data_IF_454668066782
#
_entry.id   IF_454668066782
#
_cell.length_a   1.000
_cell.length_b   1.000
_cell.length_c   1.000
_cell.angle_alpha   90.00
_cell.angle_beta   90.00
_cell.angle_gamma   90.00
#
_symmetry.space_group_name_H-M   'P 1'
#
loop_
_entity.id
_entity.type
_entity.pdbx_description
1 polymer ?
#
# COMPACT_ATOMS: atom_id res chain seq x y z
N UNK A 1 4.82 -4.06 -26.76
CA UNK A 1 4.82 -3.14 -26.76
C UNK A 1 5.97 -2.04 -27.25
N UNK A 2 5.74 -0.96 -27.84
CA UNK A 2 7.30 -0.83 -28.68
C UNK A 2 8.32 -0.19 -27.80
N UNK A 3 9.86 0.15 -27.93
CA UNK A 3 10.31 0.60 -27.64
C UNK A 3 10.16 2.30 -27.87
N UNK A 4 9.75 2.74 -28.62
CA UNK A 4 9.42 4.13 -29.43
C UNK A 4 8.36 4.86 -28.14
N UNK A 5 7.21 3.70 -28.22
CA UNK A 5 6.53 4.55 -27.22
C UNK A 5 6.78 4.92 -25.78
N UNK A 6 7.67 3.77 -25.28
CA UNK A 6 7.96 3.55 -23.93
C UNK A 6 9.04 5.02 -23.87
N UNK A 7 9.75 5.60 -24.86
CA UNK A 7 11.17 6.16 -24.75
C UNK A 7 10.42 7.39 -24.65
N UNK A 8 9.34 7.84 -25.48
CA UNK A 8 8.74 9.07 -25.48
C UNK A 8 7.36 9.31 -24.28
N UNK A 9 7.42 8.40 -23.21
CA UNK A 9 7.30 8.33 -22.36
C UNK A 9 7.13 8.75 -21.38
N UNK A 10 8.68 8.22 -21.07
CA UNK A 10 10.01 8.36 -20.10
C UNK A 10 10.35 9.58 -20.38
N UNK A 11 10.72 10.37 -21.47
CA UNK A 11 10.95 11.42 -21.49
C UNK A 11 9.85 12.62 -21.43
N UNK A 12 8.70 12.15 -21.88
CA UNK A 12 7.31 13.11 -21.38
C UNK A 12 7.78 13.32 -19.76
N UNK A 13 7.82 12.60 -19.12
CA UNK A 13 7.86 12.45 -17.48
C UNK A 13 8.88 13.43 -16.86
N UNK A 14 10.37 13.00 -17.80
CA UNK A 14 11.74 13.93 -17.66
C UNK A 14 11.25 15.17 -17.73
N UNK A 15 10.57 15.89 -18.90
CA UNK A 15 10.22 17.04 -19.44
C UNK A 15 9.65 17.21 -18.63
N UNK A 16 8.60 17.29 -18.29
CA UNK A 16 7.78 17.61 -17.08
C UNK A 16 8.10 17.99 -15.60
N UNK A 17 9.12 17.02 -15.46
CA UNK A 17 9.62 17.19 -13.94
C UNK A 17 11.23 18.17 -14.12
N UNK A 18 11.53 18.88 -15.00
CA UNK A 18 12.79 18.91 -15.33
C UNK A 18 13.79 18.39 -15.16
N UNK A 19 13.78 17.00 -15.07
CA UNK A 19 14.67 16.34 -14.62
C UNK A 19 15.83 15.44 -15.50
N UNK A 20 17.14 15.35 -15.81
CA UNK A 20 18.00 14.35 -16.81
C UNK A 20 17.98 13.11 -16.47
N UNK A 21 17.03 12.64 -14.81
CA UNK A 21 16.66 11.35 -15.16
C UNK A 21 15.96 11.31 -14.18
N UNK A 22 14.47 9.89 -14.20
CA UNK A 22 13.90 9.82 -12.97
C UNK A 22 14.36 8.54 -11.82
N UNK A 23 14.57 9.64 -10.65
CA UNK A 23 15.24 8.42 -9.90
C UNK A 23 14.34 7.40 -9.78
N UNK A 24 13.14 7.19 -9.52
CA UNK A 24 12.40 5.60 -9.63
C UNK A 24 11.30 6.10 -10.46
N UNK A 25 10.81 5.18 -11.49
CA UNK A 25 10.02 4.56 -12.38
C UNK A 25 9.03 3.61 -11.54
N UNK A 26 8.09 3.78 -11.33
CA UNK A 26 6.95 3.02 -11.10
C UNK A 26 6.16 2.48 -11.69
N UNK A 27 6.46 1.29 -12.34
CA UNK A 27 5.39 0.81 -14.17
C UNK A 27 4.55 0.16 -13.11
N UNK A 28 2.97 0.54 -14.11
CA UNK A 28 2.11 -0.24 -14.01
C UNK A 28 0.99 -0.62 -14.98
N UNK A 29 0.67 -1.86 -15.09
CA UNK A 29 -0.01 -2.69 -16.02
C UNK A 29 -1.24 -2.91 -15.66
N UNK A 30 -2.40 -2.66 -16.45
CA UNK A 30 -3.98 -3.14 -15.81
C UNK A 30 -4.63 -4.58 -16.62
N UNK A 31 -3.83 -5.15 -17.49
CA UNK A 31 -4.06 -6.66 -18.37
C UNK A 31 -3.25 -7.44 -18.32
N UNK A 32 -3.06 -8.09 -17.34
CA UNK A 32 -2.55 -9.56 -17.79
C UNK A 32 -2.08 -10.43 -18.74
N UNK A 33 -3.56 -10.40 -19.54
CA UNK A 33 -4.08 -11.59 -20.63
C UNK A 33 -2.98 -10.59 -21.68
N UNK A 34 -2.82 -8.90 -21.68
CA UNK A 34 -1.63 -8.79 -22.60
C UNK A 34 -0.41 -9.10 -21.60
N UNK A 35 0.86 -9.89 -22.47
CA UNK A 35 2.04 -10.15 -22.50
C UNK A 35 2.85 -8.51 -22.61
N UNK A 36 2.35 -7.39 -23.39
CA UNK A 36 3.36 -6.15 -23.79
C UNK A 36 3.79 -5.57 -22.63
N UNK A 37 3.34 -5.65 -21.26
CA UNK A 37 4.08 -5.77 -20.49
C UNK A 37 5.26 -6.33 -20.06
N UNK A 38 5.79 -7.45 -20.67
CA UNK A 38 7.31 -7.89 -20.53
C UNK A 38 8.53 -6.76 -21.39
N UNK A 39 8.00 -6.57 -22.87
CA UNK A 39 8.15 -5.77 -23.47
C UNK A 39 8.72 -4.79 -22.89
N UNK A 40 7.61 -3.80 -22.61
CA UNK A 40 7.76 -2.81 -22.15
C UNK A 40 9.03 -2.23 -20.97
N UNK A 41 8.97 -3.81 -19.83
CA UNK A 41 9.95 -3.54 -18.70
C UNK A 41 11.36 -4.09 -19.36
N UNK A 42 11.43 -4.71 -20.37
CA UNK A 42 12.66 -4.71 -21.42
C UNK A 42 13.58 -3.27 -21.76
N UNK A 43 12.33 -3.09 -22.33
CA UNK A 43 12.71 -1.55 -22.98
C UNK A 43 12.90 -0.68 -21.54
N UNK A 44 12.16 -0.75 -20.38
CA UNK A 44 12.47 0.40 -19.29
C UNK A 44 13.98 0.05 -18.88
N UNK A 45 14.10 -1.24 -18.54
CA UNK A 45 15.67 -1.85 -18.25
C UNK A 45 16.75 -1.21 -19.29
N UNK A 46 16.43 -1.59 -20.48
CA UNK A 46 17.61 -0.75 -21.85
C UNK A 46 17.61 1.10 -20.90
N UNK A 47 16.24 1.84 -20.95
CA UNK A 47 16.31 3.01 -20.74
C UNK A 47 16.90 3.06 -19.13
N UNK A 48 17.32 1.98 -18.29
CA UNK A 48 18.17 2.35 -16.77
C UNK A 48 19.56 2.18 -17.44
N UNK A 49 19.55 1.43 -18.16
CA UNK A 49 20.94 1.31 -18.19
C UNK A 49 21.86 2.36 -19.58
N UNK A 50 20.64 3.00 -20.13
CA UNK A 50 20.79 4.50 -20.72
C UNK A 50 21.06 5.57 -19.34
N UNK A 51 20.42 5.17 -18.29
CA UNK A 51 20.36 6.51 -17.52
C UNK A 51 19.53 7.51 -17.18
N UNK A 52 18.56 7.34 -17.88
CA UNK A 52 17.18 7.98 -17.98
C UNK A 52 16.38 7.67 -16.59
N UNK A 53 16.48 6.08 -16.11
CA UNK A 53 16.02 6.00 -15.19
C UNK A 53 16.90 5.09 -14.36
N UNK A 54 17.06 5.45 -13.04
CA UNK A 54 18.07 5.16 -11.79
C UNK A 54 17.51 4.17 -11.24
N UNK A 55 16.16 4.06 -10.99
CA UNK A 55 15.39 2.78 -10.31
C UNK A 55 14.14 2.52 -10.85
N UNK A 56 14.31 0.73 -11.32
CA UNK A 56 12.77 0.31 -11.63
C UNK A 56 12.75 -0.42 -10.48
N UNK A 57 10.95 0.08 -10.42
CA UNK A 57 9.65 -0.50 -9.56
C UNK A 57 8.36 -0.89 -10.14
N UNK A 58 7.46 -1.66 -9.46
CA UNK A 58 6.17 -2.22 -10.19
C UNK A 58 5.11 -1.10 -9.35
N UNK A 59 4.17 -1.02 -10.06
CA UNK A 59 2.36 -0.63 -9.28
C UNK A 59 2.03 -1.97 -9.22
N UNK A 60 1.18 -2.18 -8.39
CA UNK A 60 0.07 -3.33 -7.87
C UNK A 60 0.06 -4.48 -8.82
N UNK A 61 1.68 -5.00 -9.52
CA UNK A 61 1.68 -5.99 -9.49
C UNK A 61 1.46 -7.82 -8.35
N UNK A 62 0.77 -8.71 -9.04
CA UNK A 62 0.70 -9.69 -7.92
C UNK A 62 1.96 -10.26 -8.24
N UNK A 63 1.92 -11.17 -7.36
CA UNK A 63 2.89 -12.26 -6.98
C UNK A 63 3.68 -13.17 -8.01
N UNK A 64 2.67 -13.59 -8.33
CA UNK A 64 2.81 -14.39 -9.79
C UNK A 64 4.02 -13.72 -11.01
N UNK A 65 2.84 -12.57 -11.24
CA UNK A 65 3.81 -11.74 -12.28
C UNK A 65 5.11 -11.05 -11.55
N UNK A 66 5.38 -10.85 -10.62
CA UNK A 66 6.29 -10.42 -9.70
C UNK A 66 7.70 -11.33 -10.17
N UNK A 67 7.33 -12.47 -9.63
CA UNK A 67 8.59 -13.90 -10.05
C UNK A 67 9.03 -13.92 -10.99
N UNK A 68 7.65 -13.79 -12.19
CA UNK A 68 7.93 -13.96 -13.68
C UNK A 68 9.16 -12.78 -14.48
N UNK A 69 8.95 -11.46 -13.74
CA UNK A 69 9.59 -10.63 -14.46
C UNK A 69 10.99 -10.88 -13.91
N UNK A 70 10.91 -11.16 -12.46
CA UNK A 70 12.50 -11.12 -11.72
C UNK A 70 13.34 -12.55 -12.28
N UNK A 71 12.66 -13.92 -12.90
CA UNK A 71 13.26 -14.85 -13.52
C UNK A 71 13.69 -14.14 -15.09
N UNK A 72 13.19 -13.17 -15.23
CA UNK A 72 13.82 -12.45 -16.50
C UNK A 72 14.49 -11.57 -16.60
N UNK A 73 15.23 -11.59 -15.23
CA UNK A 73 16.18 -10.32 -14.94
C UNK A 73 15.90 -9.01 -15.12
N UNK A 74 14.51 -8.45 -14.78
CA UNK A 74 14.78 -6.96 -14.99
C UNK A 74 14.69 -6.82 -13.43
N UNK A 75 15.40 -5.85 -13.29
CA UNK A 75 15.81 -4.98 -11.92
C UNK A 75 14.75 -4.34 -11.22
N UNK A 76 13.97 -5.02 -11.00
CA UNK A 76 12.78 -4.71 -10.10
C UNK A 76 13.28 -4.42 -8.40
N UNK A 77 13.55 -3.12 -7.94
CA UNK A 77 13.94 -2.69 -6.41
C UNK A 77 12.42 -2.81 -5.64
N UNK A 78 11.40 -2.56 -6.14
CA UNK A 78 10.21 -2.53 -5.30
C UNK A 78 9.38 -2.37 -5.98
N UNK A 79 7.75 -2.92 -5.04
CA UNK A 79 6.77 -2.96 -5.82
C UNK A 79 5.73 -2.26 -4.81
N UNK A 80 5.11 -1.96 -5.33
CA UNK A 80 3.82 -0.68 -4.80
C UNK A 80 2.33 -1.36 -4.32
N UNK A 81 2.00 -1.68 -3.69
CA UNK A 81 0.98 -1.84 -3.14
C UNK A 81 0.02 -1.88 -2.11
N UNK A 82 -1.08 -2.06 -2.19
CA UNK A 82 -2.36 -1.81 -1.56
C UNK A 82 -1.82 -2.64 -0.15
N UNK A 83 -1.38 -1.94 1.25
CA UNK A 83 -1.51 -2.64 2.68
C UNK A 83 -1.70 -1.74 3.88
N UNK A 84 -2.94 -2.25 4.44
CA UNK A 84 -3.12 -2.19 6.05
C UNK A 84 -3.19 -3.16 6.74
N UNK A 85 -3.42 -2.63 8.21
CA UNK A 85 -3.68 -3.32 9.19
C UNK A 85 -4.80 -4.41 8.97
N UNK A 86 -5.65 -3.69 8.43
CA UNK A 86 -7.17 -4.80 7.87
C UNK A 86 -6.97 -5.55 6.46
N UNK A 87 -5.97 -5.14 5.30
CA UNK A 87 -5.57 -5.58 3.69
C UNK A 87 -4.42 -6.64 4.25
N UNK A 88 -4.02 -7.66 5.09
CA UNK A 88 -2.55 -8.06 4.91
C UNK A 88 -2.68 -9.09 3.78
N UNK A 89 -3.44 -8.86 2.75
CA UNK A 89 -2.85 -9.85 1.59
C UNK A 89 -1.65 -10.10 1.16
N UNK A 90 -0.64 -8.89 1.56
CA UNK A 90 0.91 -8.56 0.60
C UNK A 90 1.62 -9.75 1.73
N UNK A 91 1.26 -10.26 3.13
CA UNK A 91 1.99 -11.13 4.22
C UNK A 91 1.70 -12.37 3.26
N UNK A 92 0.79 -12.83 2.50
CA UNK A 92 0.85 -14.23 2.00
C UNK A 92 1.54 -14.96 1.57
N UNK A 93 1.82 -14.03 0.52
CA UNK A 93 2.41 -14.50 -0.53
C UNK A 93 3.89 -13.40 -1.07
N UNK A 94 3.47 -12.61 -1.28
CA UNK A 94 4.31 -11.67 -1.96
C UNK A 94 5.46 -11.20 -0.94
N UNK A 95 5.49 -11.01 0.48
CA UNK A 95 6.46 -10.94 1.72
C UNK A 95 7.20 -11.83 1.47
N UNK A 96 6.95 -13.00 0.89
CA UNK A 96 8.02 -14.51 1.13
C UNK A 96 9.27 -14.03 -0.11
N UNK A 97 8.48 -13.53 -1.15
CA UNK A 97 9.10 -13.52 -2.53
C UNK A 97 10.20 -12.45 -2.61
N UNK A 98 9.52 -10.92 -1.78
CA UNK A 98 10.41 -9.87 -1.32
C UNK A 98 11.68 -10.29 -0.41
N UNK A 99 11.54 -11.52 0.43
CA UNK A 99 12.33 -11.67 1.44
C UNK A 99 13.52 -12.09 0.65
N UNK A 100 12.75 -13.46 -0.38
CA UNK A 100 13.78 -14.14 -1.27
C UNK A 100 14.82 -13.23 -2.25
N UNK A 101 13.92 -12.14 -2.87
CA UNK A 101 14.93 -11.50 -3.64
C UNK A 101 15.32 -10.45 -3.53
N UNK A 102 15.13 -9.73 -2.24
CA UNK A 102 15.49 -8.52 -1.63
C UNK A 102 14.23 -7.16 -2.24
N UNK A 103 13.69 -7.71 -3.37
CA UNK A 103 12.29 -6.59 -3.20
C UNK A 103 11.86 -6.12 -2.63
N UNK A 104 11.57 -4.75 -2.32
CA UNK A 104 10.67 -4.35 -1.39
C UNK A 104 9.29 -3.50 -1.54
N UNK A 105 8.62 -3.38 -0.45
CA UNK A 105 7.35 -3.00 -1.13
C UNK A 105 7.37 -1.52 -0.44
N UNK A 106 6.57 -0.80 -1.26
CA UNK A 106 6.07 1.09 -1.12
C UNK A 106 4.05 0.26 -0.52
N UNK A 107 4.05 0.55 0.82
CA UNK A 107 2.34 0.79 0.72
C UNK A 107 1.89 2.03 0.34
N UNK A 108 0.17 1.52 -0.06
CA UNK A 108 -0.64 2.55 0.15
C UNK A 108 -1.58 2.28 0.79
N UNK A 109 -2.46 3.07 1.16
CA UNK A 109 -4.09 2.55 1.59
C UNK A 109 -3.54 2.32 3.12
N UNK A 110 -2.65 2.61 3.33
CA UNK A 110 -1.58 2.35 5.22
C UNK A 110 -3.34 2.62 6.37
N UNK A 111 -3.58 4.11 5.71
CA UNK A 111 -4.16 4.48 6.80
C UNK A 111 -6.14 4.62 5.98
N UNK A 112 -6.14 3.53 5.21
CA UNK A 112 -7.56 3.50 4.76
C UNK A 112 -7.89 4.71 4.43
N UNK A 113 -7.70 5.37 3.92
CA UNK A 113 -7.95 6.64 3.30
C UNK A 113 -8.65 7.89 4.60
N UNK A 114 -8.22 7.44 5.58
CA UNK A 114 -8.53 8.12 6.95
C UNK A 114 -9.79 6.92 7.62
N UNK A 115 -10.20 6.18 7.55
CA UNK A 115 -10.87 5.03 8.00
C UNK A 115 -9.92 4.96 9.47
N UNK A 116 -8.75 4.74 9.41
CA UNK A 116 -8.12 3.93 10.36
C UNK A 116 -7.46 5.54 11.42
N UNK A 117 -8.82 6.00 11.91
CA UNK A 117 -8.36 7.44 12.50
C UNK A 117 -9.50 7.58 13.82
N UNK A 118 -9.04 8.27 15.03
CA UNK A 118 -10.08 8.79 15.89
C UNK A 118 -11.72 9.77 15.63
N UNK A 119 -11.48 10.26 13.86
CA UNK A 119 -12.39 10.53 13.39
C UNK A 119 -13.68 9.19 13.74
N UNK A 120 -13.30 7.85 13.15
CA UNK A 120 -14.45 6.95 13.35
C UNK A 120 -14.38 6.21 14.10
N UNK A 121 -13.98 6.04 15.76
CA UNK A 121 -13.61 5.74 16.25
C UNK A 121 -15.38 5.70 17.32
N UNK A 122 -15.46 4.16 17.51
CA UNK A 122 -16.72 4.23 18.10
C UNK A 122 -18.26 4.72 17.09
N UNK A 123 -17.57 5.15 16.19
CA UNK A 123 -18.86 5.76 15.11
C UNK A 123 -19.57 4.76 14.46
N UNK A 124 -21.32 5.20 14.27
CA UNK A 124 -22.42 4.47 14.05
C UNK A 124 -22.41 4.82 12.79
N UNK A 125 -21.91 4.38 11.55
CA UNK A 125 -22.19 4.83 10.40
C UNK A 125 -23.83 3.74 9.52
N UNK A 126 -24.57 3.21 10.54
CA UNK A 126 -25.76 2.67 9.67
C UNK A 126 -26.90 3.75 10.36
N UNK A 127 -26.49 4.60 11.17
CA UNK A 127 -27.32 5.57 11.74
C UNK A 127 -27.10 7.04 10.59
N UNK A 128 -27.83 7.20 9.69
CA UNK A 128 -27.94 8.59 8.84
C UNK A 128 -27.72 9.81 10.19
N UNK A 129 -26.63 10.59 9.52
CA UNK A 129 -26.29 11.93 10.19
C UNK A 129 -25.34 11.88 11.90
N UNK A 130 -25.90 10.60 12.16
CA UNK A 130 -25.03 10.36 13.47
C UNK A 130 -22.98 9.87 13.15
N UNK A 131 -22.74 10.11 11.95
CA UNK A 131 -21.36 9.77 12.06
C UNK A 131 -20.61 10.37 11.23
N UNK A 132 -18.78 10.68 10.87
CA UNK A 132 -18.34 11.08 9.72
C UNK A 132 -19.20 10.61 8.42
N UNK A 133 -19.31 10.90 7.26
CA UNK A 133 -19.81 10.70 5.76
C UNK A 133 -18.19 10.08 5.16
N UNK A 134 -18.75 8.82 4.71
CA UNK A 134 -18.15 7.92 3.75
C UNK A 134 -18.21 8.78 2.24
N UNK A 135 -17.89 9.99 2.26
CA UNK A 135 -18.01 10.72 0.93
C UNK A 135 -16.76 10.61 -0.51
N UNK A 136 -15.53 10.08 0.08
CA UNK A 136 -14.94 10.13 -1.01
C UNK A 136 -14.84 8.78 -1.40
N UNK A 137 -14.34 9.20 -2.63
CA UNK A 137 -14.00 7.16 -3.40
C UNK A 137 -13.37 6.24 -2.66
N UNK A 138 -12.05 7.08 -1.97
CA UNK A 138 -10.80 6.36 -1.21
C UNK A 138 -11.53 5.78 0.03
N UNK A 139 -12.67 6.50 0.86
CA UNK A 139 -13.61 6.01 1.92
C UNK A 139 -14.51 4.89 1.60
N UNK A 140 -14.90 5.22 0.49
CA UNK A 140 -16.25 3.74 -0.05
C UNK A 140 -15.54 2.64 -0.54
N UNK A 141 -13.99 2.60 -1.03
CA UNK A 141 -13.40 1.70 -1.50
C UNK A 141 -13.04 0.76 -0.28
N UNK A 142 -12.14 1.69 0.71
CA UNK A 142 -12.11 0.53 2.19
C UNK A 142 -12.90 0.24 3.16
N UNK A 143 -14.36 1.15 2.84
CA UNK A 143 -14.90 0.26 3.42
C UNK A 143 -15.68 -0.85 3.14
N UNK A 144 -15.59 -0.85 1.38
CA UNK A 144 -15.94 -2.43 0.83
C UNK A 144 -14.49 -3.32 1.78
N UNK A 145 -13.56 -3.08 1.64
CA UNK A 145 -12.47 -3.67 2.19
C UNK A 145 -12.56 -4.46 3.75
N UNK A 146 -13.22 -3.16 4.42
CA UNK A 146 -13.40 -3.42 5.87
C UNK A 146 -14.79 -4.74 5.60
N UNK A 147 -15.92 -4.29 4.41
CA UNK A 147 -16.92 -5.27 5.06
C UNK A 147 -16.66 -6.77 4.34
N UNK A 148 -15.38 -6.59 3.62
CA UNK A 148 -15.23 -7.88 3.21
C UNK A 148 -14.09 -8.71 4.14
N UNK A 149 -13.40 -8.32 5.32
CA UNK A 149 -12.63 -8.29 6.05
C UNK A 149 -13.38 -9.10 7.50
N UNK A 150 -14.19 -8.24 7.87
CA UNK A 150 -15.24 -8.64 8.95
C UNK A 150 -16.51 -7.58 9.06
N UNK A 151 -16.66 -6.64 8.72
CA UNK A 151 -17.62 -5.90 8.67
C UNK A 151 -17.22 -4.76 9.91
N UNK A 152 -17.94 -3.88 10.03
CA UNK A 152 -18.14 -2.56 10.45
C UNK A 152 -17.45 -2.86 12.10
N UNK A 153 -18.35 -3.83 13.27
CA UNK A 153 -18.12 -4.39 13.79
C UNK A 153 -16.53 -4.96 14.61
N UNK A 154 -16.27 -5.54 13.62
CA UNK A 154 -15.04 -6.14 13.49
C UNK A 154 -14.05 -4.35 13.72
N UNK A 155 -14.23 -3.67 12.92
CA UNK A 155 -13.21 -2.75 12.82
C UNK A 155 -13.22 -1.93 13.88
N UNK A 156 -14.32 -1.65 14.48
CA UNK A 156 -14.61 -0.74 15.52
C UNK A 156 -13.86 -1.44 16.74
N UNK A 157 -13.62 -2.92 16.83
CA UNK A 157 -12.72 -3.64 17.75
C UNK A 157 -11.41 -3.11 17.13
N UNK A 158 -11.00 -3.30 15.87
CA UNK A 158 -9.86 -3.10 16.23
C UNK A 158 -9.68 -1.22 16.51
N UNK A 159 -10.11 -0.64 15.94
CA UNK A 159 -10.05 0.85 16.22
C UNK A 159 -9.88 1.00 17.63
N UNK A 160 -10.82 0.45 18.67
CA UNK A 160 -10.57 0.45 20.17
C UNK A 160 -8.99 -0.13 20.34
N UNK A 161 -8.49 -1.39 19.95
CA UNK A 161 -7.41 -1.67 20.19
C UNK A 161 -6.27 -0.64 19.77
N UNK A 162 -6.13 -0.17 18.44
CA UNK A 162 -5.46 1.08 18.15
C UNK A 162 -5.29 2.04 18.91
N UNK A 163 -6.73 2.20 19.57
CA UNK A 163 -6.74 3.50 20.52
C UNK A 163 -5.79 3.08 21.61
N UNK A 164 -5.67 2.07 22.40
CA UNK A 164 -4.71 2.00 23.44
C UNK A 164 -3.85 1.74 23.21
N UNK A 165 -3.56 0.99 22.41
CA UNK A 165 -1.62 1.76 21.92
C UNK A 165 -1.61 2.95 21.88
N UNK A 166 -2.22 3.91 21.23
CA UNK A 166 -2.33 5.68 20.58
C UNK A 166 -1.93 6.19 22.31
N UNK A 167 -3.08 5.75 23.08
CA UNK A 167 -2.88 5.94 24.34
C UNK A 167 -1.82 5.73 25.14
N UNK A 168 -1.12 4.53 25.39
CA UNK A 168 -0.16 4.15 25.66
C UNK A 168 1.32 4.66 25.36
N UNK A 169 1.26 5.08 23.91
CA UNK A 169 2.47 6.11 23.27
C UNK A 169 2.27 6.68 23.32
N UNK A 170 1.21 8.21 23.46
CA UNK A 170 1.18 9.05 23.28
C UNK A 170 0.66 9.65 21.70
N UNK A 171 0.62 9.02 20.68
CA UNK A 171 0.56 9.04 19.44
C UNK A 171 -1.10 8.88 18.49
N UNK A 172 -1.30 9.32 17.65
CA UNK A 172 -2.39 9.08 16.94
C UNK A 172 -2.23 7.65 16.72
N UNK A 173 -4.06 7.50 16.48
CA UNK A 173 -3.94 5.51 16.15
C UNK A 173 -3.77 5.57 14.37
N UNK A 174 -3.76 6.76 13.12
CA UNK A 174 -2.45 6.75 12.41
C UNK A 174 -1.32 6.33 12.21
N UNK A 175 -0.78 6.78 13.50
CA UNK A 175 0.32 6.98 13.71
C UNK A 175 0.66 5.10 14.25
N UNK A 176 -0.27 4.68 14.56
CA UNK A 176 0.00 3.11 15.26
C UNK A 176 0.24 2.49 14.09
N UNK A 177 -0.55 2.74 13.21
CA UNK A 177 -1.70 2.40 11.71
C UNK A 177 0.15 2.24 10.67
N UNK A 178 0.46 2.91 10.69
CA UNK A 178 1.76 2.73 9.74
C UNK A 178 3.08 2.50 10.55
N UNK A 179 3.02 2.63 11.73
CA UNK A 179 4.12 2.21 12.09
C UNK A 179 3.84 0.18 12.15
N UNK A 180 3.11 -0.15 12.50
CA UNK A 180 2.28 -1.03 12.24
C UNK A 180 3.11 -2.14 11.15
N UNK A 181 2.64 -1.37 10.13
CA UNK A 181 2.96 -1.76 8.43
C UNK A 181 4.33 -1.62 8.22
N UNK A 182 4.92 -0.64 8.78
CA UNK A 182 6.39 -0.33 8.29
C UNK A 182 7.36 -1.41 9.58
N UNK A 183 6.76 -1.52 10.68
CA UNK A 183 7.55 -3.04 11.26
C UNK A 183 7.69 -4.12 10.17
N UNK A 184 6.51 -4.67 8.99
CA UNK A 184 6.68 -5.48 8.26
C UNK A 184 8.11 -5.91 7.46
N UNK A 185 8.95 -7.11 7.40
CA UNK A 185 10.49 -6.97 6.84
C UNK A 185 10.58 -7.19 5.78
N UNK A 186 9.31 -6.99 4.99
CA UNK A 186 9.09 -6.40 3.57
C UNK A 186 9.05 -5.27 3.13
N UNK A 187 8.49 -4.40 3.69
CA UNK A 187 8.12 -3.01 3.98
C UNK A 187 9.19 -2.20 3.68
N UNK A 188 9.62 -1.15 2.95
CA UNK A 188 10.87 -0.60 3.34
C UNK A 188 10.05 1.02 3.05
N UNK A 189 8.67 1.68 2.77
CA UNK A 189 8.14 3.17 2.88
C UNK A 189 6.55 2.51 3.26
N UNK A 190 5.72 3.80 3.56
CA UNK A 190 4.65 3.75 3.16
C UNK A 190 4.09 5.34 2.95
N UNK A 191 3.58 5.21 1.95
CA UNK A 191 2.20 6.60 1.08
C UNK A 191 1.71 7.23 2.31
N UNK A 192 1.71 7.94 2.86
CA UNK A 192 0.58 8.87 3.61
C UNK A 192 -0.08 9.94 2.69
N UNK A 193 -0.97 10.12 1.87
CA UNK A 193 -1.43 10.97 1.67
C UNK A 193 -2.19 12.52 2.55
N UNK A 194 -1.23 13.51 2.26
CA UNK A 194 -1.59 14.86 2.73
C UNK A 194 -2.58 15.61 1.74
N UNK A 195 -3.43 16.31 2.47
CA UNK A 195 -4.05 18.04 2.00
C UNK A 195 -4.14 18.76 2.30
N UNK A 196 -2.99 19.54 1.63
CA UNK A 196 -2.47 20.66 2.23
C UNK A 196 -3.55 22.26 2.17
N UNK A 197 -3.25 22.68 3.66
CA UNK A 197 -4.49 23.00 4.75
C UNK A 197 -5.92 22.41 5.17
N UNK A 198 -6.22 20.90 4.93
CA UNK A 198 -6.86 19.96 5.83
C UNK A 198 -5.92 19.34 6.75
N UNK A 199 -5.23 18.91 5.95
CA UNK A 199 -4.06 17.55 6.46
C UNK A 199 -2.89 17.35 6.56
N UNK A 200 -2.01 18.27 7.42
CA UNK A 200 -0.75 17.99 7.17
C UNK A 200 -0.04 17.18 7.54
N UNK A 201 -0.91 16.36 8.46
CA UNK A 201 0.19 15.38 9.69
C UNK A 201 1.63 15.43 9.65
N UNK A 202 2.28 16.61 9.87
CA UNK A 202 3.55 16.71 10.07
C UNK A 202 3.92 15.87 10.85
N UNK A 203 3.64 16.24 12.58
CA UNK A 203 3.78 15.88 13.85
C UNK A 203 3.26 14.28 13.43
N UNK A 204 2.62 13.82 13.40
CA UNK A 204 2.12 11.99 13.06
C UNK A 204 3.51 11.44 12.42
N UNK A 205 3.65 12.17 11.28
CA UNK A 205 4.50 11.72 10.06
C UNK A 205 6.34 11.26 10.67
N UNK A 206 6.24 12.59 11.66
CA UNK A 206 7.85 12.46 12.29
C UNK A 206 7.43 11.25 13.49
N UNK A 207 6.53 11.43 14.14
CA UNK A 207 6.56 10.18 15.56
C UNK A 207 5.99 9.44 14.99
N UNK A 208 5.87 8.24 13.79
CA UNK A 208 6.24 7.26 13.14
C UNK A 208 7.28 6.92 13.35
N UNK A 209 8.66 7.25 12.75
CA UNK A 209 9.64 7.08 12.95
C UNK A 209 10.24 6.80 14.29
N UNK A 210 10.00 7.45 15.07
CA UNK A 210 10.35 7.67 17.01
C UNK A 210 9.37 6.37 17.85
N UNK A 211 7.93 5.87 17.88
CA UNK A 211 7.61 4.80 17.93
C UNK A 211 7.98 3.66 17.50
N UNK A 212 8.07 2.82 18.50
CA UNK A 212 7.95 1.40 19.06
C UNK A 212 7.09 0.48 19.26
N UNK A 213 6.28 -0.35 18.95
CA UNK A 213 5.50 -1.30 19.49
C UNK A 213 5.97 -2.34 20.15
N UNK A 214 5.64 -2.87 21.05
CA UNK A 214 6.25 -3.58 21.67
C UNK A 214 5.66 -4.78 21.38
N UNK A 215 5.79 -5.99 22.48
CA UNK A 215 5.40 -7.61 22.15
C UNK A 215 3.68 -7.17 22.34
N UNK A 216 3.04 -6.97 23.50
CA UNK A 216 2.07 -6.46 23.74
C UNK A 216 1.28 -6.22 22.64
N UNK A 217 1.87 -4.39 22.65
CA UNK A 217 0.91 -3.97 21.31
C UNK A 217 1.06 -5.03 19.73
N UNK A 218 1.62 -5.62 19.33
CA UNK A 218 1.27 -6.70 18.18
C UNK A 218 0.48 -7.87 18.35
N UNK A 219 1.05 -8.01 19.56
CA UNK A 219 0.39 -9.25 20.01
C UNK A 219 -1.60 -9.17 19.60
N UNK A 220 -1.83 -7.85 20.19
CA UNK A 220 -2.95 -7.25 20.45
C UNK A 220 -3.64 -7.37 18.94
N UNK A 221 -2.70 -6.58 18.12
CA UNK A 221 -3.53 -6.31 16.91
C UNK A 221 -3.39 -7.48 16.13
N UNK A 222 -2.20 -8.47 16.49
CA UNK A 222 -2.38 -9.93 15.78
C UNK A 222 -3.67 -10.51 15.88
N UNK A 223 -3.88 -10.00 17.46
CA UNK A 223 -5.32 -11.19 17.51
C UNK A 223 -6.76 -10.43 17.14
N UNK A 224 -6.78 -9.44 16.78
CA UNK A 224 -7.86 -8.67 16.14
C UNK A 224 -7.79 -8.81 14.97
N UNK A 225 -6.79 -8.70 14.16
CA UNK A 225 -6.22 -9.49 13.05
C UNK A 225 -6.82 -11.00 12.48
N UNK A 226 -6.91 -11.54 13.11
CA UNK A 226 -7.15 -13.20 13.54
C UNK A 226 -8.47 -13.27 13.01
N UNK A 227 -9.39 -11.88 13.74
CA UNK A 227 -10.67 -12.63 13.58
C UNK A 227 -11.38 -12.50 12.09
N UNK A 228 -10.66 -11.64 11.42
CA UNK A 228 -11.44 -11.06 9.98
C UNK A 228 -10.76 -12.28 9.02
N UNK A 229 -11.74 -12.33 7.66
CA UNK A 229 -11.75 -13.31 6.64
C UNK A 229 -10.33 -13.25 6.24
N UNK A 230 -9.84 -14.39 5.39
CA UNK A 230 -8.92 -14.65 4.95
C UNK A 230 -9.37 -13.65 3.27
N UNK A 231 -8.44 -12.37 3.28
CA UNK A 231 -9.21 -11.35 2.25
C UNK A 231 -8.36 -11.74 0.80
N UNK A 232 -7.06 -12.95 0.75
CA UNK A 232 -6.54 -13.21 -0.27
C UNK A 232 -7.62 -14.75 -0.91
N UNK A 233 -8.49 -15.27 0.08
CA UNK A 233 -9.38 -15.96 -0.75
C UNK A 233 -10.76 -15.25 -1.56
N UNK A 234 -10.71 -14.04 -0.73
CA UNK A 234 -12.54 -13.87 -0.97
C UNK A 234 -11.81 -12.54 -2.46
N UNK A 235 -10.65 -11.77 -2.38
CA UNK A 235 -10.48 -11.04 -3.25
C UNK A 235 -9.58 -11.43 -4.62
N UNK A 236 -8.40 -12.13 -4.04
CA UNK A 236 -7.19 -12.56 -4.63
C UNK A 236 -5.95 -12.04 -3.91
N UNK A 237 -4.69 -11.97 -4.75
CA UNK A 237 -3.94 -11.31 -4.41
C UNK A 237 -3.55 -9.69 -4.04
N UNK A 238 -2.65 -9.16 -3.53
CA UNK A 238 -2.66 -8.13 -3.89
C UNK A 238 -2.48 -7.22 -5.34
N UNK A 239 -3.03 -6.48 -5.38
CA UNK A 239 -3.42 -5.56 -7.29
C UNK A 239 -5.02 -6.38 -7.74
N UNK A 240 -5.45 -7.53 -7.47
CA UNK A 240 -6.28 -8.29 -8.00
C UNK A 240 -7.24 -7.05 -7.34
N UNK A 241 -7.27 -6.25 -6.92
CA UNK A 241 -8.69 -5.42 -6.43
C UNK A 241 -9.07 -4.29 -7.96
N UNK A 242 -7.94 -4.14 -8.62
CA UNK A 242 -7.79 -3.29 -9.81
C UNK A 242 -8.42 -3.73 -11.28
N UNK A 243 -8.30 -5.36 -10.88
CA UNK A 243 -8.66 -6.48 -12.00
C UNK A 243 -9.84 -7.03 -12.10
N UNK A 244 -10.51 -7.38 -11.09
CA UNK A 244 -11.76 -7.83 -10.87
C UNK A 244 -12.72 -6.84 -10.04
N UNK A 245 -13.85 -6.50 -11.14
CA UNK A 245 -14.75 -5.47 -10.64
C UNK A 245 -16.00 -6.13 -9.59
#
# INVERSE_FOLDING_TARGET
MTRSFVEQSIDRSRKRMDVKALDMLQFHWWEYSNPGYMDALKHLRDLKEAGKIKTLALTNFDTERLQIILNNEIPIVSNQVQYSIVDTRPQKKMAEVCKLTGVKLITYGTVMGGLLSEKFLDANISIPFAGPSLNTPSLKKYKQMVDAWGGWSLFQELLRTLKKISVKHGVSIPTVAVRYVLNQPAVAASMIGVRLGLSEHIKDSKAIFDLQLDVEDEASIKQVITKGRNLMAVIGDCGDEYRRP
#
